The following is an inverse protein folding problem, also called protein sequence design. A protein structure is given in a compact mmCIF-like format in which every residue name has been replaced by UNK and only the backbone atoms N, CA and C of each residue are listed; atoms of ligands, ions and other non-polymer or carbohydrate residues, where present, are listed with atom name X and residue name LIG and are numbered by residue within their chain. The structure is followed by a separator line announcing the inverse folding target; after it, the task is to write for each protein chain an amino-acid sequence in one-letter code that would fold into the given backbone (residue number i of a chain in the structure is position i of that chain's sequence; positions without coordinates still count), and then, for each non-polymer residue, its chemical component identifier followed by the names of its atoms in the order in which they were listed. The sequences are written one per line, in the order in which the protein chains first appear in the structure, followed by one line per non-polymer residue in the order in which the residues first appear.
data_IF_474000974603
#
_entry.id   IF_474000974603
#
_cell.length_a   1.000
_cell.length_b   1.000
_cell.length_c   1.000
_cell.angle_alpha   90.00
_cell.angle_beta   90.00
_cell.angle_gamma   90.00
#
_symmetry.space_group_name_H-M   'P 1'
#
loop_
_entity.id
_entity.type
_entity.pdbx_description
1 polymer ?
#
# COMPACT_ATOMS: atom_id res chain seq x y z
N UNK A 1 12.56 -10.36 -11.66
CA UNK A 1 13.89 -9.60 -12.05
C UNK A 1 13.53 -8.12 -11.61
N UNK A 2 12.55 -7.54 -13.11
CA UNK A 2 12.77 -6.09 -13.24
C UNK A 2 11.16 -5.82 -11.91
N UNK A 3 10.52 -6.70 -11.68
CA UNK A 3 9.66 -6.89 -10.94
C UNK A 3 9.75 -6.41 -9.60
N UNK A 4 11.12 -7.03 -9.00
CA UNK A 4 11.16 -7.06 -7.71
C UNK A 4 12.16 -6.15 -7.49
N UNK A 5 12.37 -5.65 -8.79
CA UNK A 5 13.50 -4.28 -7.83
C UNK A 5 12.64 -2.75 -7.40
N UNK A 6 10.98 -2.87 -8.39
CA UNK A 6 10.14 -2.03 -8.38
C UNK A 6 9.60 -1.96 -6.78
N UNK A 7 9.42 -3.20 -6.48
CA UNK A 7 9.00 -3.65 -4.97
C UNK A 7 9.72 -3.12 -3.85
N UNK A 8 11.11 -3.41 -4.26
CA UNK A 8 12.18 -3.06 -3.08
C UNK A 8 12.30 -2.07 -2.56
N UNK A 9 12.19 -0.78 -3.72
CA UNK A 9 12.59 0.37 -3.83
C UNK A 9 10.86 1.12 -2.96
N UNK A 10 9.76 0.60 -3.09
CA UNK A 10 8.73 0.97 -2.55
C UNK A 10 8.70 -0.11 -0.82
N UNK A 11 9.70 -0.70 -0.95
CA UNK A 11 9.82 -1.01 0.81
C UNK A 11 10.96 -0.34 1.49
N UNK A 12 11.86 0.00 0.66
CA UNK A 12 12.80 0.92 1.25
C UNK A 12 12.38 2.38 1.66
N UNK A 13 11.22 2.65 0.49
CA UNK A 13 10.80 4.24 0.60
C UNK A 13 10.25 4.29 1.89
N UNK A 14 9.08 3.27 2.37
CA UNK A 14 8.22 3.14 2.97
C UNK A 14 9.17 2.63 4.71
N UNK A 15 9.97 2.09 4.42
CA UNK A 15 10.95 1.86 6.03
C UNK A 15 11.87 2.85 6.39
N UNK A 16 12.23 3.98 4.89
CA UNK A 16 12.87 4.89 5.29
C UNK A 16 11.70 6.14 6.13
N UNK A 17 11.13 6.35 5.34
CA UNK A 17 9.86 7.32 5.63
C UNK A 17 9.55 6.97 6.93
N UNK A 18 8.83 5.55 7.65
CA UNK A 18 9.00 5.47 8.85
C UNK A 18 10.43 5.91 10.12
N UNK A 19 11.32 5.88 9.56
CA UNK A 19 12.47 6.13 10.37
C UNK A 19 12.40 7.65 10.26
N UNK A 20 12.66 8.37 9.09
CA UNK A 20 12.36 9.59 8.89
C UNK A 20 11.10 10.68 9.54
N UNK A 21 10.38 9.90 10.04
CA UNK A 21 9.32 10.25 10.67
C UNK A 21 9.29 9.87 12.41
N UNK A 22 10.28 8.83 12.74
CA UNK A 22 10.32 8.73 14.23
C UNK A 22 9.45 7.80 14.42
N UNK A 23 8.65 7.14 13.91
CA UNK A 23 8.01 5.64 13.94
C UNK A 23 8.98 4.69 14.03
N UNK A 24 10.26 4.68 13.63
CA UNK A 24 11.26 4.01 14.41
C UNK A 24 12.62 5.20 14.52
N UNK A 25 12.89 5.30 15.51
CA UNK A 25 13.96 6.18 16.28
C UNK A 25 15.03 5.34 16.43
N UNK A 26 16.32 6.11 16.80
CA UNK A 26 17.57 5.59 17.04
C UNK A 26 17.78 4.37 17.87
N UNK A 27 18.14 3.16 17.91
CA UNK A 27 18.60 2.12 18.86
C UNK A 27 17.28 1.16 18.78
N UNK A 28 16.25 1.70 17.96
CA UNK A 28 14.94 0.92 17.81
C UNK A 28 15.39 -0.33 16.76
N UNK A 29 14.84 -1.75 17.05
CA UNK A 29 15.03 -2.92 16.12
C UNK A 29 14.10 -3.04 15.11
N UNK A 30 14.32 -3.10 14.02
CA UNK A 30 13.10 -3.22 13.03
C UNK A 30 12.68 -4.67 13.03
N UNK A 31 11.42 -4.88 12.44
CA UNK A 31 10.62 -6.51 12.61
C UNK A 31 12.01 -7.23 11.38
N UNK A 32 11.72 -8.44 11.76
CA UNK A 32 12.63 -8.94 11.53
C UNK A 32 12.33 -9.43 10.13
N UNK A 33 13.24 -9.62 9.02
CA UNK A 33 12.85 -9.55 7.73
C UNK A 33 11.71 -10.75 7.44
N UNK A 34 11.52 -11.91 7.94
CA UNK A 34 10.47 -12.90 8.04
C UNK A 34 9.25 -12.26 7.76
N UNK A 35 9.53 -11.27 9.11
CA UNK A 35 7.83 -10.98 10.02
C UNK A 35 7.27 -9.58 8.59
N UNK A 36 8.66 -8.88 7.99
CA UNK A 36 8.19 -7.71 7.10
C UNK A 36 7.43 -8.43 5.68
N UNK A 37 7.58 -10.08 5.63
CA UNK A 37 7.27 -10.66 3.99
C UNK A 37 6.07 -10.34 4.53
N UNK A 38 5.27 -10.60 5.66
CA UNK A 38 4.24 -10.74 6.26
C UNK A 38 3.37 -9.36 6.53
N UNK A 39 4.47 -8.60 6.96
CA UNK A 39 3.76 -6.92 6.82
C UNK A 39 3.89 -6.26 5.63
N UNK A 40 5.08 -6.45 4.59
CA UNK A 40 4.44 -6.12 3.12
C UNK A 40 4.05 -6.97 1.76
N UNK A 41 3.38 -8.28 2.46
CA UNK A 41 2.88 -9.44 1.47
C UNK A 41 4.17 -8.73 0.07
N UNK A 42 5.47 -9.34 0.23
CA UNK A 42 6.43 -9.19 -0.39
C UNK A 42 7.31 -10.42 -0.03
N UNK A 43 8.45 -10.68 -1.51
CA UNK A 43 9.36 -11.27 -0.84
C UNK A 43 10.43 -11.63 0.09
N UNK A 44 11.01 -12.01 0.55
CA UNK A 44 12.09 -12.50 0.95
C UNK A 44 13.20 -11.55 0.64
N UNK A 45 13.50 -11.85 -0.70
CA UNK A 45 14.46 -11.33 -1.35
C UNK A 45 14.30 -9.90 -1.52
N UNK A 46 13.12 -9.79 -1.87
CA UNK A 46 12.92 -7.70 -1.65
C UNK A 46 13.01 -7.60 -0.42
N UNK A 47 12.24 -7.89 0.60
CA UNK A 47 12.80 -7.11 1.77
C UNK A 47 14.25 -7.02 2.33
N UNK A 48 15.22 -8.60 1.67
CA UNK A 48 16.48 -8.16 2.16
C UNK A 48 17.53 -7.08 1.29
N UNK A 49 16.48 -7.11 -0.07
CA UNK A 49 17.47 -6.11 -0.65
C UNK A 49 16.92 -4.53 -0.56
N UNK A 50 15.64 -4.44 0.69
CA UNK A 50 15.08 -2.97 0.85
C UNK A 50 16.39 -2.74 2.17
N UNK A 51 16.79 -3.92 3.07
CA UNK A 51 17.14 -3.92 4.03
C UNK A 51 18.88 -3.60 3.88
N UNK A 52 19.43 -4.55 2.77
CA UNK A 52 20.73 -3.65 2.77
C UNK A 52 20.79 -2.20 2.13
N UNK A 53 19.63 -1.53 1.24
CA UNK A 53 19.47 -0.16 1.02
C UNK A 53 19.84 0.77 2.15
N UNK A 54 18.58 0.56 2.88
CA UNK A 54 18.63 1.22 3.77
C UNK A 54 20.17 1.06 4.86
N UNK A 55 21.00 0.28 4.60
CA UNK A 55 22.37 -0.30 5.45
C UNK A 55 23.14 0.35 5.00
N UNK A 56 23.34 0.53 3.75
CA UNK A 56 24.42 1.21 2.39
C UNK A 56 23.62 2.68 2.71
N UNK A 57 23.15 3.14 2.96
CA UNK A 57 23.04 4.69 3.16
C UNK A 57 22.50 4.88 4.55
N UNK A 58 23.04 4.30 5.46
CA UNK A 58 23.21 4.40 7.00
C UNK A 58 22.32 4.51 8.12
N UNK A 59 20.86 4.45 7.57
CA UNK A 59 19.59 4.32 8.41
C UNK A 59 19.87 2.99 9.42
N UNK A 60 20.18 1.85 8.95
CA UNK A 60 20.27 0.74 10.58
C UNK A 60 21.58 0.23 10.08
N UNK A 61 21.89 -0.84 11.02
CA UNK A 61 23.00 -1.66 10.76
C UNK A 61 22.16 -3.53 11.19
N UNK A 62 22.93 -3.74 10.25
CA UNK A 62 22.52 -5.46 9.87
C UNK A 62 23.23 -6.19 11.24
N UNK A 63 22.71 -6.93 12.23
CA UNK A 63 23.32 -7.79 13.05
C UNK A 63 22.52 -8.77 13.04
N UNK A 64 23.67 -10.01 13.10
CA UNK A 64 23.12 -11.72 13.01
C UNK A 64 22.63 -12.08 14.35
N UNK A 65 22.80 -11.31 15.51
CA UNK A 65 22.58 -11.39 16.99
C UNK A 65 21.40 -10.88 17.59
N UNK A 66 21.51 -9.24 17.07
CA UNK A 66 20.11 -7.96 17.51
C UNK A 66 19.83 -7.81 16.75
N UNK A 67 19.50 -8.33 15.58
CA UNK A 67 18.62 -7.91 14.45
C UNK A 67 18.90 -6.63 13.49
N UNK A 68 18.07 -5.94 13.19
CA UNK A 68 18.26 -4.71 12.42
C UNK A 68 17.91 -2.95 12.85
N UNK A 69 18.88 -2.76 13.77
CA UNK A 69 18.94 -1.21 14.41
C UNK A 69 18.77 -0.33 13.76
N UNK A 70 18.32 0.47 14.14
CA UNK A 70 17.91 1.91 13.58
C UNK A 70 19.34 2.71 14.11
N UNK A 71 20.45 2.87 13.56
CA UNK A 71 21.04 3.92 13.59
C UNK A 71 21.08 5.79 13.61
N UNK A 72 20.30 5.98 12.62
CA UNK A 72 19.62 7.20 12.15
C UNK A 72 19.14 8.06 13.46
N UNK A 73 19.42 9.05 13.89
CA UNK A 73 19.00 9.87 14.81
C UNK A 73 18.54 11.29 14.36
N UNK A 74 17.21 11.12 14.66
CA UNK A 74 16.52 12.68 13.90
C UNK A 74 15.73 13.74 15.10
N UNK A 75 16.37 14.78 15.37
CA UNK A 75 15.51 15.35 16.22
C UNK A 75 13.88 15.67 16.09
N UNK A 76 13.38 15.99 17.02
CA UNK A 76 11.79 16.73 17.09
C UNK A 76 11.48 17.61 15.42
N UNK A 77 12.74 18.28 15.49
CA UNK A 77 13.00 19.61 14.54
C UNK A 77 12.96 18.50 12.73
N UNK A 78 14.03 17.96 12.72
CA UNK A 78 13.92 16.97 11.63
C UNK A 78 12.96 16.01 11.05
N UNK A 79 12.42 15.20 12.04
CA UNK A 79 11.51 15.03 11.80
C UNK A 79 10.29 15.80 11.19
N UNK A 80 9.87 16.64 12.07
CA UNK A 80 9.22 17.76 11.08
C UNK A 80 9.41 18.14 9.53
N UNK A 81 11.01 18.12 9.78
CA UNK A 81 11.09 18.85 8.32
C UNK A 81 11.21 17.64 7.42
N UNK A 82 11.41 16.50 7.79
CA UNK A 82 10.87 15.44 6.51
C UNK A 82 9.62 15.11 6.60
N UNK A 83 8.92 15.31 7.34
CA UNK A 83 7.26 15.23 6.73
C UNK A 83 6.45 16.37 6.26
N UNK A 84 7.22 17.70 6.29
CA UNK A 84 7.02 18.81 5.36
C UNK A 84 7.42 18.33 4.10
N UNK A 85 9.27 18.02 3.95
CA UNK A 85 9.17 17.83 2.83
C UNK A 85 8.51 16.48 2.17
N UNK A 86 8.05 15.52 2.67
CA UNK A 86 7.50 14.19 1.93
C UNK A 86 6.25 14.57 1.06
N UNK A 87 5.38 15.72 2.46
CA UNK A 87 4.11 16.12 2.06
C UNK A 87 4.13 16.62 1.25
N UNK A 88 4.64 18.02 0.82
CA UNK A 88 4.55 18.88 -0.16
C UNK A 88 5.08 18.95 -0.99
N UNK A 89 5.80 17.52 -1.40
CA UNK A 89 5.90 16.80 -2.85
C UNK A 89 4.98 16.30 -3.24
N UNK A 90 3.82 15.85 -2.15
CA UNK A 90 2.80 14.80 -3.14
C UNK A 90 1.64 15.64 -2.93
N UNK A 91 1.74 16.95 -2.94
CA UNK A 91 -0.02 17.06 -1.91
C UNK A 91 -1.10 16.83 -2.91
N UNK A 92 -1.07 17.77 -4.80
CA UNK A 92 -1.44 17.24 -5.77
C UNK A 92 -2.40 15.30 -5.74
N UNK A 93 -1.46 14.93 -5.66
CA UNK A 93 -1.00 13.07 -5.40
C UNK A 93 -2.14 12.21 -5.09
N UNK A 94 -1.64 12.83 -3.38
CA UNK A 94 -2.29 12.49 -2.14
C UNK A 94 -4.02 13.21 -1.88
N UNK A 95 -3.88 14.41 -2.70
CA UNK A 95 -5.40 14.85 -2.22
C UNK A 95 -6.55 14.20 -3.21
N UNK A 96 -5.88 13.77 -4.80
CA UNK A 96 -6.36 13.31 -5.48
C UNK A 96 -6.92 11.85 -5.05
N UNK A 97 -6.37 11.20 -4.96
CA UNK A 97 -5.65 9.76 -4.41
C UNK A 97 -7.13 9.85 -3.19
N UNK A 98 -7.24 10.64 -2.02
CA UNK A 98 -8.45 10.38 -0.82
C UNK A 98 -9.47 10.44 -1.72
N UNK A 99 -9.71 11.79 -2.48
CA UNK A 99 -10.80 11.07 -3.24
C UNK A 99 -11.70 10.73 -4.08
N UNK A 100 -10.36 9.83 -4.76
CA UNK A 100 -10.58 9.06 -5.21
C UNK A 100 -10.65 7.58 -4.96
N UNK A 101 -10.45 7.46 -3.29
CA UNK A 101 -10.69 5.59 -2.50
C UNK A 101 -11.93 5.21 -2.34
N UNK A 102 -12.83 6.24 -2.34
CA UNK A 102 -14.37 6.00 -2.28
C UNK A 102 -14.61 5.57 -2.88
N UNK A 103 -15.05 6.06 -4.31
CA UNK A 103 -15.62 5.26 -5.75
C UNK A 103 -15.14 3.85 -6.04
N UNK A 104 -13.63 3.79 -5.66
CA UNK A 104 -12.53 2.97 -6.29
C UNK A 104 -12.90 1.44 -5.47
N UNK A 105 -12.68 2.01 -3.77
CA UNK A 105 -12.38 0.73 -3.20
C UNK A 105 -13.69 0.29 -2.12
N UNK A 106 -14.43 1.07 -1.77
CA UNK A 106 -15.61 1.31 -0.28
C UNK A 106 -16.38 0.05 -1.06
N UNK A 107 -17.12 -0.15 -2.33
CA UNK A 107 -17.67 -1.26 -2.60
C UNK A 107 -16.92 -2.50 -2.55
N UNK A 108 -15.79 -2.33 -3.06
CA UNK A 108 -14.96 -3.57 -2.91
C UNK A 108 -14.64 -4.43 -1.46
N UNK A 109 -14.62 -3.28 -1.01
CA UNK A 109 -14.65 -3.46 0.71
C UNK A 109 -15.29 -4.24 1.20
N UNK A 110 -16.59 -3.52 1.55
CA UNK A 110 -18.01 -3.88 1.51
C UNK A 110 -18.05 -5.54 1.23
N UNK A 111 -18.74 -6.22 -0.25
CA UNK A 111 -18.26 -6.69 -0.65
C UNK A 111 -17.01 -7.99 -0.43
N UNK A 112 -15.73 -7.21 0.01
CA UNK A 112 -14.89 -8.15 0.09
C UNK A 112 -15.45 -8.64 2.04
N UNK A 113 -16.02 -7.66 2.41
CA UNK A 113 -15.84 -8.45 4.31
C UNK A 113 -17.10 -8.98 4.53
N UNK A 114 -18.39 -8.76 3.49
CA UNK A 114 -19.28 -9.91 3.02
C UNK A 114 -19.52 -10.62 2.93
N UNK A 115 -18.81 -11.14 2.08
CA UNK A 115 -18.51 -12.48 1.32
C UNK A 115 -16.97 -13.22 2.09
N UNK A 116 -16.50 -12.69 3.12
CA UNK A 116 -15.33 -13.54 3.53
C UNK A 116 -15.68 -14.08 4.73
N UNK A 117 -15.21 -15.49 4.32
CA UNK A 117 -14.96 -16.94 5.43
C UNK A 117 -14.62 -16.37 6.72
N UNK A 118 -15.48 -17.37 7.93
CA UNK A 118 -15.10 -17.09 9.00
C UNK A 118 -14.14 -16.98 9.54
N UNK A 119 -12.82 -17.41 8.79
CA UNK A 119 -11.49 -17.38 8.97
C UNK A 119 -10.96 -16.40 9.26
N UNK A 120 -11.76 -15.45 8.47
CA UNK A 120 -10.89 -13.96 7.94
C UNK A 120 -11.10 -13.30 9.05
N UNK A 121 -12.62 -13.32 9.91
CA UNK A 121 -13.00 -12.61 10.82
C UNK A 121 -11.90 -13.21 12.17
N UNK A 122 -11.67 -14.38 12.24
CA UNK A 122 -10.77 -14.40 13.52
C UNK A 122 -9.20 -14.24 13.37
N UNK A 123 -9.03 -14.20 11.90
CA UNK A 123 -7.40 -13.43 11.69
C UNK A 123 -7.41 -12.26 11.70
N UNK A 124 -8.60 -11.11 11.43
CA UNK A 124 -9.09 -9.59 11.83
C UNK A 124 -8.80 -9.47 13.56
N UNK A 125 -9.71 -10.28 14.19
CA UNK A 125 -9.32 -10.68 15.88
C UNK A 125 -8.09 -10.85 16.18
N UNK A 126 -6.85 -11.97 15.73
CA UNK A 126 -5.75 -11.88 16.24
C UNK A 126 -4.87 -10.43 15.81
N UNK A 127 -4.99 -9.84 14.41
CA UNK A 127 -4.27 -8.76 14.29
C UNK A 127 -4.64 -7.33 15.22
N UNK A 128 -5.69 -7.88 15.68
CA UNK A 128 -6.17 -6.95 17.22
C UNK A 128 -5.19 -6.95 18.77
N UNK A 129 -5.56 -8.09 19.01
CA UNK A 129 -4.14 -8.03 19.51
C UNK A 129 -2.24 -7.39 19.02
N UNK A 130 -2.10 -7.78 18.02
CA UNK A 130 -0.87 -7.43 17.76
C UNK A 130 -0.56 -5.96 18.29
N UNK A 131 0.68 -5.78 18.59
CA UNK A 131 1.25 -4.57 19.09
C UNK A 131 2.50 -4.12 18.00
N UNK A 132 2.69 -4.22 16.39
CA UNK A 132 3.15 -3.63 15.93
C UNK A 132 2.92 -2.48 15.59
N UNK A 133 3.84 -1.83 14.47
CA UNK A 133 3.65 -0.76 14.02
C UNK A 133 1.86 -0.39 13.45
N UNK A 134 1.32 0.60 13.68
CA UNK A 134 0.20 0.96 13.52
C UNK A 134 -0.01 0.70 11.70
N UNK A 135 0.55 1.29 10.84
CA UNK A 135 0.21 1.06 9.70
C UNK A 135 0.27 0.03 9.12
N UNK A 136 0.69 -1.04 9.49
CA UNK A 136 1.05 -2.69 8.99
C UNK A 136 -0.35 -3.23 9.55
N UNK A 137 -0.86 -3.28 10.88
CA UNK A 137 -1.83 -3.65 11.17
C UNK A 137 -3.09 -3.29 10.55
N UNK A 138 -3.10 -2.00 10.09
CA UNK A 138 -4.58 -1.41 9.56
C UNK A 138 -3.97 -1.76 8.48
N UNK A 139 -3.21 -2.18 7.49
CA UNK A 139 -3.41 -2.87 6.05
C UNK A 139 -3.45 -3.99 5.82
N UNK A 140 -2.92 -4.78 6.94
CA UNK A 140 -2.91 -6.08 6.61
C UNK A 140 -4.82 -6.81 7.62
N UNK A 141 -5.00 -5.86 7.73
CA UNK A 141 -6.93 -5.93 8.29
C UNK A 141 -7.20 -5.46 7.16
N UNK A 142 -7.15 -4.64 6.20
CA UNK A 142 -7.68 -3.85 4.99
C UNK A 142 -7.23 -4.92 3.82
N UNK A 143 -6.54 -5.57 3.90
CA UNK A 143 -6.28 -6.80 3.09
C UNK A 143 -7.03 -7.68 2.91
N UNK A 144 -7.28 -7.98 4.25
CA UNK A 144 -7.90 -9.71 4.66
C UNK A 144 -9.72 -9.20 3.85
N UNK A 145 -10.11 -8.07 3.64
CA UNK A 145 -11.42 -8.29 3.53
C UNK A 145 -11.03 -8.60 1.62
N UNK A 146 -10.11 -7.41 1.02
CA UNK A 146 -9.91 -7.72 -0.47
C UNK A 146 -9.59 -9.24 -0.93
N UNK A 147 -8.69 -9.95 -0.05
CA UNK A 147 -8.65 -10.76 -0.25
C UNK A 147 -9.75 -11.80 -0.74
N UNK A 148 -10.74 -12.04 -0.47
CA UNK A 148 -12.17 -12.49 -0.64
C UNK A 148 -12.35 -12.50 -1.74
N UNK A 149 -12.30 -11.84 -2.33
CA UNK A 149 -12.58 -11.53 -3.54
C UNK A 149 -11.65 -11.78 -4.53
N UNK A 150 -10.42 -12.43 -4.52
CA UNK A 150 -9.62 -13.31 -5.58
C UNK A 150 -9.63 -12.07 -6.86
N UNK A 151 -9.37 -11.31 -6.19
CA UNK A 151 -9.03 -10.12 -7.78
C UNK A 151 -7.76 -9.11 -7.50
N UNK A 152 -6.41 -10.16 -7.88
CA UNK A 152 -5.40 -9.80 -8.09
C UNK A 152 -4.87 -8.39 -8.39
N UNK A 153 -5.09 -8.14 -9.49
CA UNK A 153 -5.51 -6.83 -10.59
C UNK A 153 -5.84 -5.50 -8.52
N UNK A 154 -7.09 -5.40 -8.00
CA UNK A 154 -7.45 -5.42 -7.16
C UNK A 154 -6.90 -4.87 -5.81
N UNK A 155 -5.60 -6.01 -5.29
CA UNK A 155 -5.21 -6.16 -4.39
C UNK A 155 -3.74 -5.59 -4.42
N UNK A 156 -3.27 -5.90 -5.34
CA UNK A 156 -2.10 -4.87 -6.12
C UNK A 156 -2.33 -3.50 -6.31
N UNK A 157 -3.47 -2.86 -6.88
CA UNK A 157 -4.39 -1.27 -7.05
C UNK A 157 -3.93 -1.20 -5.55
N UNK A 158 -4.60 -1.55 -5.05
CA UNK A 158 -4.49 -1.35 -3.09
C UNK A 158 -3.23 -0.84 -2.27
N UNK A 159 -2.55 -2.08 -2.85
CA UNK A 159 -1.13 -2.24 -2.24
C UNK A 159 0.02 -0.65 -2.30
N UNK A 160 -0.21 -0.38 -3.68
CA UNK A 160 0.43 0.31 -4.07
C UNK A 160 -0.25 1.89 -3.90
N UNK A 161 -1.30 2.07 -3.64
CA UNK A 161 -2.08 3.12 -2.81
C UNK A 161 -1.83 3.32 -1.24
N UNK A 162 -1.71 2.15 -0.88
CA UNK A 162 -1.57 1.85 0.83
C UNK A 162 -0.10 2.27 1.01
N UNK A 163 0.71 1.72 0.20
CA UNK A 163 2.05 2.62 0.30
C UNK A 163 2.53 3.85 -0.01
N UNK A 164 2.18 4.33 -1.20
CA UNK A 164 2.38 5.52 -1.45
C UNK A 164 1.64 6.84 -0.43
N UNK A 165 0.16 6.21 0.34
CA UNK A 165 -0.77 7.35 0.98
C UNK A 165 -0.50 6.97 2.25
N UNK A 166 -0.69 5.99 2.46
CA UNK A 166 -2.00 5.67 3.52
C UNK A 166 -0.40 4.81 5.07
N UNK A 167 0.30 4.12 4.59
CA UNK A 167 1.63 4.05 5.27
C UNK A 167 2.50 4.87 5.81
N UNK A 168 2.74 5.72 4.90
CA UNK A 168 3.35 7.54 5.54
C UNK A 168 2.60 8.30 6.34
N UNK A 169 1.58 7.93 6.12
CA UNK A 169 0.05 9.20 6.46
C UNK A 169 -0.24 8.66 8.01
N UNK A 170 -0.45 7.40 8.24
CA UNK A 170 -0.23 7.04 9.23
C UNK A 170 0.67 6.98 10.32
N UNK A 171 2.03 6.95 10.01
CA UNK A 171 3.06 7.41 10.58
C UNK A 171 3.47 8.83 11.16
N UNK A 172 2.39 9.69 10.72
CA UNK A 172 2.36 11.30 11.16
C UNK A 172 2.15 11.11 12.59
N UNK A 173 3.07 11.82 13.38
CA UNK A 173 2.61 12.16 14.77
C UNK A 173 1.63 12.51 14.91
N UNK A 174 0.70 12.67 15.87
CA UNK A 174 -0.56 13.46 16.27
C UNK A 174 -1.45 12.74 14.97
N UNK A 175 -1.81 12.37 14.18
CA UNK A 175 -2.98 12.15 12.98
C UNK A 175 -3.74 12.02 13.54
N UNK A 176 -4.96 12.43 13.34
CA UNK A 176 -6.28 12.36 13.68
C UNK A 176 -7.18 10.46 13.35
N UNK A 177 -6.38 10.45 11.66
CA UNK A 177 -7.02 9.62 11.14
C UNK A 177 -6.10 8.36 11.72
N UNK A 178 -5.04 8.13 11.69
CA UNK A 178 -4.35 6.90 12.67
C UNK A 178 -5.54 6.22 13.90
N UNK A 179 -5.39 7.65 14.88
CA UNK A 179 -6.16 7.08 16.03
C UNK A 179 -7.77 6.53 15.52
N UNK A 180 -8.38 6.86 15.00
CA UNK A 180 -9.44 6.84 14.21
C UNK A 180 -9.49 4.96 13.43
N UNK A 181 -8.33 4.86 12.78
CA UNK A 181 -8.73 4.15 11.93
C UNK A 181 -8.45 2.47 12.65
N UNK A 182 -7.51 2.84 13.88
CA UNK A 182 -6.94 1.57 14.16
C UNK A 182 -8.23 1.68 15.72
N UNK A 183 -8.67 2.34 16.62
CA UNK A 183 -9.25 2.31 17.39
C UNK A 183 -10.52 2.43 17.71
N UNK A 184 -11.01 2.92 16.17
CA UNK A 184 -12.68 3.22 16.28
C UNK A 184 -12.74 2.18 15.07
N UNK A 185 -12.14 2.25 13.45
CA UNK A 185 -13.19 1.88 12.67
C UNK A 185 -12.58 0.08 12.26
N UNK A 186 -11.64 -0.40 12.77
CA UNK A 186 -11.33 -1.42 12.94
C UNK A 186 -11.97 -2.50 13.55
N UNK A 187 -12.02 -2.33 14.98
CA UNK A 187 -13.04 -2.70 16.09
C UNK A 187 -14.33 -2.49 15.91
N UNK A 188 -15.19 -1.67 14.69
CA UNK A 188 -16.80 -1.43 15.03
C UNK A 188 -16.81 -2.39 13.67
N UNK A 189 -15.73 -2.06 12.39
CA UNK A 189 -16.22 -3.05 11.26
C UNK A 189 -16.14 -4.56 11.48
N UNK A 190 -15.33 -5.29 12.42
CA UNK A 190 -15.17 -6.29 12.93
C UNK A 190 -16.57 -6.40 13.31
N UNK A 191 -16.85 -5.61 14.56
CA UNK A 191 -18.09 -6.51 15.12
C UNK A 191 -19.62 -6.12 14.30
N UNK A 192 -19.57 -5.44 13.42
CA UNK A 192 -20.49 -5.21 12.26
C UNK A 192 -20.60 -6.15 11.28
N UNK A 193 -19.38 -6.79 11.09
CA UNK A 193 -18.96 -8.21 9.83
C UNK A 193 -19.56 -9.54 11.12
N UNK A 194 -19.48 -9.68 12.15
CA UNK A 194 -19.81 -10.75 13.43
C UNK A 194 -21.37 -10.54 13.56
N UNK A 195 -21.74 -9.37 13.70
CA UNK A 195 -23.40 -9.11 13.77
C UNK A 195 -23.98 -9.11 12.09
N UNK A 196 -22.92 -9.56 11.07
CA UNK A 196 -23.90 -9.59 10.12
C UNK A 196 -25.23 -8.51 9.26
N UNK A 197 -24.14 -7.21 10.48
CA UNK A 197 -25.14 -5.63 10.03
C UNK A 197 -24.32 -4.86 8.98
N UNK A 198 -25.33 -5.20 7.21
CA UNK A 198 -23.88 -5.22 6.53
C UNK A 198 -24.35 -3.86 5.65
N UNK A 199 -25.70 -3.24 6.36
CA UNK A 199 -25.89 -2.01 5.65
C UNK A 199 -25.31 -1.03 7.20
N UNK A 200 -24.80 -1.36 7.94
CA UNK A 200 -24.16 -0.39 8.59
C UNK A 200 -22.65 -0.15 8.49
N UNK A 201 -22.43 -1.85 8.37
CA UNK A 201 -20.93 -1.68 7.88
C UNK A 201 -20.79 -0.86 6.55
N UNK A 202 -21.85 -0.69 5.80
CA UNK A 202 -21.46 -0.18 4.25
C UNK A 202 -21.30 1.36 4.52
N UNK A 203 -22.06 2.10 5.59
CA UNK A 203 -21.89 3.32 5.72
C UNK A 203 -20.99 3.77 6.28
N UNK A 204 -19.93 2.55 7.73
CA UNK A 204 -18.94 3.00 7.91
C UNK A 204 -18.10 3.17 7.21
N UNK A 205 -17.68 2.45 6.58
CA UNK A 205 -16.87 1.73 5.25
C UNK A 205 -16.87 3.64 4.56
N UNK A 206 -18.19 3.73 3.61
CA UNK A 206 -17.97 5.44 3.47
C UNK A 206 -17.58 6.67 4.23
N UNK A 207 -18.27 6.26 5.66
CA UNK A 207 -17.88 7.55 6.56
C UNK A 207 -16.11 7.37 6.82
N UNK A 208 -15.49 6.17 7.10
CA UNK A 208 -13.96 6.32 7.09
C UNK A 208 -13.43 6.58 5.70
N UNK A 209 -13.67 6.78 4.45
CA UNK A 209 -13.22 7.28 3.71
C UNK A 209 -13.53 8.77 3.28
N UNK A 210 -14.08 9.40 3.61
CA UNK A 210 -14.67 10.85 4.02
C UNK A 210 -13.98 10.98 4.82
N UNK A 211 -13.92 10.86 6.06
CA UNK A 211 -12.79 11.48 7.11
C UNK A 211 -11.47 10.91 7.01
N UNK A 212 -10.64 10.25 6.06
CA UNK A 212 -9.61 10.06 5.69
C UNK A 212 -9.45 11.53 4.84
N UNK A 213 -10.13 11.63 4.01
CA UNK A 213 -9.78 12.92 2.40
C UNK A 213 -10.11 14.14 3.85
N UNK A 214 -11.00 14.57 4.58
CA UNK A 214 -11.01 15.52 5.51
C UNK A 214 -10.12 15.62 6.09
N UNK A 215 -9.38 14.79 6.74
CA UNK A 215 -8.14 14.53 7.48
C UNK A 215 -6.89 14.71 7.04
N UNK A 216 -6.79 14.33 5.95
CA UNK A 216 -5.61 15.06 4.92
C UNK A 216 -5.83 16.19 4.41
N UNK A 217 -6.91 17.02 4.07
CA UNK A 217 -7.36 18.22 3.64
C UNK A 217 -7.16 19.06 4.68
N UNK A 218 -7.12 19.05 6.23
CA UNK A 218 -7.08 19.85 7.34
C UNK A 218 -5.27 19.84 7.57
N UNK A 219 -4.67 18.32 7.59
CA UNK A 219 -3.70 18.83 7.88
C UNK A 219 -2.63 19.37 6.64
N UNK A 220 -3.03 19.26 5.53
CA UNK A 220 -2.19 20.29 4.63
C UNK A 220 -2.63 21.50 4.84
N UNK A 221 -3.61 21.94 5.39
CA UNK A 221 -4.09 23.45 5.46
C UNK A 221 -3.53 23.64 6.96
N UNK A 222 -3.12 23.28 7.97
CA UNK A 222 -2.69 23.21 9.04
C UNK A 222 -1.47 23.66 10.01
N UNK A 223 -0.95 22.05 8.51
CA UNK A 223 0.38 21.41 9.48
C UNK A 223 1.27 21.86 7.79
N UNK A 224 1.44 21.99 6.67
CA UNK A 224 2.09 21.78 6.07
C UNK A 224 2.47 23.16 5.25
N UNK A 225 3.64 24.19 5.75
CA UNK A 225 3.37 25.10 5.33
C UNK A 225 5.03 25.46 3.95
N UNK A 226 5.47 24.48 3.51
CA UNK A 226 6.29 24.25 2.55
C UNK A 226 5.87 24.23 1.23
N UNK A 227 5.59 25.58 0.16
CA UNK A 227 5.58 24.81 -0.85
C UNK A 227 5.99 24.23 -1.82
N UNK A 228 4.81 23.53 -2.70
CA UNK A 228 5.93 22.07 -3.56
C UNK A 228 6.76 23.33 -4.61
N UNK A 229 7.63 22.13 -4.56
CA UNK A 229 8.45 22.78 -5.92
C UNK A 229 8.85 22.32 -6.96
N UNK A 230 8.73 20.36 -6.83
CA UNK A 230 8.43 19.18 -7.90
C UNK A 230 7.14 18.39 -7.57
N UNK A 231 6.27 18.23 -8.03
CA UNK A 231 5.90 17.22 -7.25
C UNK A 231 5.85 15.68 -7.78
N UNK A 232 6.10 15.04 -6.64
CA UNK A 232 6.21 13.53 -7.02
C UNK A 232 4.65 12.94 -7.74
N UNK A 233 4.33 12.47 -8.70
CA UNK A 233 3.12 12.10 -9.40
C UNK A 233 3.06 10.79 -8.58
N UNK A 234 1.51 10.08 -7.99
CA UNK A 234 0.92 9.06 -8.15
C UNK A 234 0.74 8.43 -9.61
N UNK A 235 1.38 7.47 -10.00
CA UNK A 235 1.68 6.96 -11.48
C UNK A 235 1.11 5.22 -11.39
N UNK A 236 -0.23 5.24 -11.96
CA UNK A 236 -0.74 3.57 -12.49
C UNK A 236 0.59 3.08 -13.26
N UNK A 237 1.46 3.53 -13.43
CA UNK A 237 2.51 2.91 -14.17
C UNK A 237 3.10 1.76 -14.03
N UNK A 238 3.75 1.71 -12.39
CA UNK A 238 3.92 0.51 -11.63
C UNK A 238 3.17 -0.65 -12.26
N UNK A 239 2.17 -0.58 -12.40
CA UNK A 239 0.95 -1.96 -12.78
C UNK A 239 1.39 -2.35 -13.85
N UNK A 240 1.56 -1.20 -14.94
CA UNK A 240 1.32 -1.82 -16.57
C UNK A 240 3.17 -2.60 -16.25
N UNK A 241 4.56 -2.07 -15.66
CA UNK A 241 5.36 -3.01 -15.56
C UNK A 241 5.09 -4.39 -14.42
N UNK A 242 4.31 -4.43 -13.51
CA UNK A 242 4.64 -5.25 -13.53
C UNK A 242 3.52 -6.26 -13.49
N UNK A 243 3.16 -6.45 -14.58
CA UNK A 243 2.18 -7.65 -15.66
C UNK A 243 3.31 -7.87 -16.24
N UNK A 244 3.43 -9.41 -15.82
CA UNK A 244 4.31 -10.24 -16.58
C UNK A 244 3.61 -9.72 -17.82
N UNK A 245 5.07 -9.74 -18.72
CA UNK A 245 4.74 -9.42 -20.50
C UNK A 245 3.45 -9.96 -20.97
N UNK A 246 3.25 -11.99 -20.57
CA UNK A 246 2.41 -12.59 -20.90
C UNK A 246 1.09 -12.31 -21.21
N UNK A 247 0.48 -11.91 -19.89
CA UNK A 247 -0.45 -10.83 -19.31
C UNK A 247 -1.00 -9.60 -20.17
N UNK A 248 0.04 -8.98 -20.29
CA UNK A 248 -0.04 -7.63 -21.08
C UNK A 248 -0.10 -7.99 -22.60
N UNK A 249 0.18 -9.24 -23.29
CA UNK A 249 0.52 -9.49 -24.69
C UNK A 249 -1.30 -10.33 -24.35
N UNK A 250 -1.62 -11.18 -23.38
CA UNK A 250 -3.03 -12.02 -23.85
C UNK A 250 -4.14 -11.11 -23.81
N UNK A 251 -4.16 -10.11 -22.86
CA UNK A 251 -5.20 -8.76 -23.27
C UNK A 251 -4.95 -7.86 -24.17
N UNK A 252 -3.75 -7.79 -24.94
CA UNK A 252 -3.93 -7.16 -25.98
C UNK A 252 -4.54 -7.87 -27.44
N UNK A 253 -4.34 -9.24 -26.93
CA UNK A 253 -4.78 -10.28 -28.03
C UNK A 253 -6.47 -10.35 -27.71
N UNK A 254 -7.17 -10.48 -26.75
CA UNK A 254 -8.07 -10.42 -26.21
C UNK A 254 -8.99 -8.97 -26.98
N UNK A 255 -8.28 -8.34 -26.89
CA UNK A 255 -8.98 -6.52 -27.50
C UNK A 255 -8.77 -7.03 -29.14
N UNK A 256 -8.10 -7.08 -29.70
CA UNK A 256 -7.59 -7.41 -30.52
C UNK A 256 -8.52 -7.86 -31.77
N UNK A 257 -9.39 -9.10 -30.41
CA UNK A 257 -10.29 -9.88 -31.23
C UNK A 257 -11.95 -9.37 -30.73
N UNK A 258 -12.09 -8.96 -29.49
CA UNK A 258 -13.13 -8.08 -29.35
C UNK A 258 -13.56 -7.05 -30.48
N UNK A 259 -12.19 -6.45 -30.74
CA UNK A 259 -12.22 -5.28 -31.76
C UNK A 259 -12.50 -5.97 -33.44
N UNK A 260 -12.65 -7.34 -34.06
CA UNK A 260 -13.01 -7.94 -34.79
C UNK A 260 -11.62 -7.80 -35.74
N UNK A 261 -10.10 -7.84 -35.18
CA UNK A 261 -9.08 -7.41 -35.88
C UNK A 261 -8.94 -9.40 -36.46
N UNK A 262 -9.27 -9.99 -35.48
CA UNK A 262 -9.38 -11.85 -35.39
C UNK A 262 -10.28 -12.19 -35.58
N UNK A 263 -10.94 -12.17 -37.09
CA UNK A 263 -12.60 -12.82 -36.60
C UNK A 263 -12.94 -13.90 -36.56
N UNK A 264 -13.64 -14.80 -35.98
CA UNK A 264 -13.59 -16.06 -35.74
C UNK A 264 -13.67 -17.16 -37.24
N UNK A 265 -12.93 -18.17 -36.22
CA UNK A 265 -12.32 -18.99 -37.32
C UNK A 265 -11.03 -18.78 -37.97
N UNK A 266 -10.39 -17.58 -37.91
CA UNK A 266 -9.20 -17.28 -38.31
C UNK A 266 -7.92 -17.59 -37.12
N UNK A 267 -6.99 -18.04 -37.73
CA UNK A 267 -5.67 -17.85 -37.00
C UNK A 267 -5.33 -17.46 -36.53
N UNK A 268 -4.83 -17.22 -35.36
CA UNK A 268 -3.95 -16.15 -34.37
C UNK A 268 -2.18 -16.06 -35.18
N UNK A 269 -2.21 -14.95 -35.12
CA UNK A 269 -0.21 -14.99 -35.96
C UNK A 269 0.57 -16.07 -34.78
N UNK A 270 1.45 -16.87 -35.58
CA UNK A 270 2.09 -17.66 -34.99
C UNK A 270 3.32 -16.44 -33.67
N UNK A 271 3.38 -17.64 -32.88
CA UNK A 271 4.42 -16.78 -31.68
C UNK A 271 5.66 -15.90 -31.84
N UNK A 272 6.27 -16.75 -33.15
CA UNK A 272 7.08 -15.87 -33.87
C UNK A 272 6.57 -14.36 -34.16
N UNK A 273 6.09 -14.25 -35.03
CA UNK A 273 5.00 -13.24 -35.30
C UNK A 273 4.95 -12.54 -34.64
N UNK A 274 4.13 -12.63 -33.20
CA UNK A 274 3.74 -12.10 -32.54
C UNK A 274 4.74 -11.04 -31.83
N UNK A 275 5.79 -12.29 -31.33
CA UNK A 275 7.23 -11.75 -30.60
C UNK A 275 7.65 -10.86 -31.32
N UNK A 276 7.47 -10.71 -32.71
CA UNK A 276 8.37 -9.22 -33.33
C UNK A 276 7.89 -7.95 -33.36
N UNK A 277 6.06 -8.54 -33.40
CA UNK A 277 4.91 -7.48 -33.71
C UNK A 277 5.08 -6.69 -32.63
N UNK A 278 4.95 -7.20 -31.33
CA UNK A 278 4.88 -6.76 -30.05
C UNK A 278 6.21 -6.41 -29.68
N UNK A 279 7.80 -6.84 -29.61
CA UNK A 279 8.68 -6.58 -29.26
C UNK A 279 9.19 -6.90 -27.91
N UNK A 280 8.62 -8.62 -28.14
CA UNK A 280 9.05 -9.31 -26.92
C UNK A 280 9.66 -10.65 -27.47
N UNK A 281 10.45 -11.28 -26.44
CA UNK A 281 11.38 -12.05 -26.01
C UNK A 281 10.49 -13.55 -25.58
#
# INVERSE_FOLDING_TARGET
MKNDMERCHVVYDVLKTHIQFGAYRFGDVLPTMENNTENFLVSLDTIRSAYLQLEQEGYITLSQNVGSTVIKNYSEQEIEQNVQLFFSLRKSSLIDLSKSLRPLFTNAQWIGLKNAPSEIYNNMLELRKDHGLQPFIAFNHMMQAYDSLGNDLLTRLLWQVYMFFEAPFLCVPGNPWCDFAVQEFAPQSLDLCLKQDWDSLQKLICQAQDFLSVSLCRFYKERITLPSQEEIPFTWNSYKKASQICYSLAMDLLIDISLGRYPVGTLLPSLNKLSRERKVS
#
